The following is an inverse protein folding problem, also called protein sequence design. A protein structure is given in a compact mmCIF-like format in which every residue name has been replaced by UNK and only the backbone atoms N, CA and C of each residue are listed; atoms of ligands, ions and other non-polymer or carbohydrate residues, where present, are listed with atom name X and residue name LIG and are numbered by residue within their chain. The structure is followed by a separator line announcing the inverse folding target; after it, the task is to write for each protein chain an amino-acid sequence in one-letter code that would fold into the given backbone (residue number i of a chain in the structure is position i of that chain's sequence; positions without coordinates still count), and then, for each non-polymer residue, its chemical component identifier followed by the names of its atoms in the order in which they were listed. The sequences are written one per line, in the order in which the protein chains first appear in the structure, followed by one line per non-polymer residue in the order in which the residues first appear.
data_IF_468718629614
#
_entry.id   IF_468718629614
#
_cell.length_a   1.000
_cell.length_b   1.000
_cell.length_c   1.000
_cell.angle_alpha   90.00
_cell.angle_beta   90.00
_cell.angle_gamma   90.00
#
_symmetry.space_group_name_H-M   'P 1'
#
loop_
_entity.id
_entity.type
_entity.pdbx_description
1 polymer ?
#
# COMPACT_ATOMS: atom_id res chain seq x y z
N UNK A 1 21.21 -5.30 -4.76
CA UNK A 1 20.74 -5.64 -4.34
C UNK A 1 19.70 -5.26 -3.64
N UNK A 2 19.12 -5.21 -4.01
CA UNK A 2 18.33 -4.75 -2.91
C UNK A 2 17.14 -5.57 -2.85
N UNK A 3 17.49 -6.66 -3.06
CA UNK A 3 16.57 -7.50 -2.75
C UNK A 3 15.87 -7.15 -1.26
N UNK A 4 17.08 -7.00 -0.48
CA UNK A 4 16.11 -6.46 0.89
C UNK A 4 14.58 -5.77 1.27
N UNK A 5 15.01 -5.33 0.01
CA UNK A 5 14.01 -4.00 -0.25
C UNK A 5 12.99 -4.52 -1.40
N UNK A 6 12.57 -5.83 -1.03
CA UNK A 6 11.42 -6.09 -1.61
C UNK A 6 10.09 -5.94 -1.82
N UNK A 7 9.18 -5.55 -2.38
CA UNK A 7 7.66 -4.60 -2.35
C UNK A 7 6.91 -6.43 -1.69
N UNK A 8 6.41 -7.23 -0.69
CA UNK A 8 5.71 -7.98 -1.09
C UNK A 8 4.06 -7.52 -0.53
N UNK A 9 3.32 -8.45 -0.35
CA UNK A 9 2.01 -8.10 -0.07
C UNK A 9 1.72 -9.45 0.41
N UNK A 10 0.59 -9.86 1.50
CA UNK A 10 -0.04 -10.62 1.51
C UNK A 10 -1.09 -10.40 2.31
N UNK A 11 -2.46 -10.71 2.26
CA UNK A 11 -3.61 -10.65 2.61
C UNK A 11 -4.62 -11.76 3.52
N UNK A 12 -4.68 -11.72 4.34
CA UNK A 12 -5.85 -13.11 5.03
C UNK A 12 -7.07 -12.23 5.16
N UNK A 13 -8.19 -13.53 4.88
CA UNK A 13 -9.41 -13.15 4.96
C UNK A 13 -9.69 -11.67 5.60
N UNK A 14 -9.09 -10.93 4.44
CA UNK A 14 -9.11 -9.51 4.09
C UNK A 14 -9.78 -8.81 5.77
N UNK A 15 -8.67 -9.21 6.11
CA UNK A 15 -8.52 -8.48 7.54
C UNK A 15 -7.05 -8.20 8.29
N UNK A 16 -6.26 -8.98 7.82
CA UNK A 16 -4.79 -8.72 8.14
C UNK A 16 -3.92 -8.69 7.05
N UNK A 17 -3.25 -7.35 6.33
CA UNK A 17 -2.12 -7.31 5.61
C UNK A 17 -0.92 -7.43 6.16
N UNK A 18 0.18 -7.77 5.57
CA UNK A 18 1.74 -8.12 5.55
C UNK A 18 2.05 -7.12 4.53
N UNK A 19 2.64 -6.12 4.26
CA UNK A 19 3.53 -5.17 3.08
C UNK A 19 4.89 -4.85 3.70
N UNK A 20 5.83 -5.56 2.78
CA UNK A 20 6.86 -5.15 2.68
C UNK A 20 7.10 -4.36 1.62
N UNK A 21 9.22 -4.01 1.62
CA UNK A 21 9.21 -2.90 1.01
C UNK A 21 8.58 -1.25 0.89
N UNK A 22 7.97 -1.02 2.27
CA UNK A 22 7.55 0.28 2.16
C UNK A 22 8.50 1.30 2.88
N UNK A 23 8.97 2.06 2.22
CA UNK A 23 9.78 3.46 2.56
C UNK A 23 8.96 4.66 3.35
N UNK A 24 7.50 4.74 3.44
CA UNK A 24 7.41 5.77 4.35
C UNK A 24 5.45 5.78 4.17
N UNK A 25 4.45 6.08 5.26
CA UNK A 25 3.45 6.13 5.19
C UNK A 25 3.35 7.66 5.08
N UNK A 26 2.50 7.27 3.72
CA UNK A 26 1.66 9.11 3.31
C UNK A 26 1.02 9.36 4.38
N UNK A 27 0.16 8.67 4.37
CA UNK A 27 -1.72 9.08 4.79
C UNK A 27 -2.18 8.01 5.36
N UNK A 28 -3.06 8.03 6.70
CA UNK A 28 -3.40 7.04 7.06
C UNK A 28 -4.94 7.42 8.22
N UNK A 29 -5.78 6.75 7.77
CA UNK A 29 -6.90 7.02 8.78
C UNK A 29 -8.17 5.21 8.79
N UNK A 30 -8.73 5.41 9.29
CA UNK A 30 -9.54 4.06 9.35
C UNK A 30 -10.11 3.78 8.22
N UNK A 31 -10.17 4.41 7.14
CA UNK A 31 -10.70 3.82 6.18
C UNK A 31 -9.48 4.52 4.81
N UNK A 32 -8.43 4.42 5.05
CA UNK A 32 -7.34 4.55 4.19
C UNK A 32 -6.35 4.76 4.63
N UNK A 33 -5.41 3.91 3.90
CA UNK A 33 -3.77 4.06 4.24
C UNK A 33 -2.94 4.32 2.56
N UNK A 34 -2.32 5.25 3.43
CA UNK A 34 -1.05 5.01 1.73
C UNK A 34 -0.21 4.89 2.09
N UNK A 35 0.56 3.90 1.31
CA UNK A 35 1.90 3.58 1.77
C UNK A 35 2.92 4.06 0.70
N UNK A 36 3.85 4.41 0.75
CA UNK A 36 5.00 4.75 -0.23
C UNK A 36 5.55 3.45 -0.15
N UNK A 37 5.71 2.99 -1.84
CA UNK A 37 7.04 1.47 -1.56
C UNK A 37 7.81 1.65 -2.67
N UNK A 38 8.75 1.06 -2.84
CA UNK A 38 9.51 0.95 -4.07
C UNK A 38 9.18 0.53 -5.48
N UNK A 39 7.83 0.36 -5.15
CA UNK A 39 7.20 -0.06 -6.45
C UNK A 39 5.93 0.56 -7.28
N UNK A 40 6.21 2.19 -6.06
CA UNK A 40 5.06 3.00 -6.57
C UNK A 40 4.14 2.86 -4.86
N UNK A 41 3.06 3.98 -4.78
CA UNK A 41 2.30 3.95 -4.09
C UNK A 41 1.49 3.22 -3.83
N UNK A 42 0.60 2.79 -2.85
CA UNK A 42 -0.56 1.84 -2.65
C UNK A 42 -0.83 1.93 -1.65
N UNK A 43 -2.47 2.34 -2.21
CA UNK A 43 -3.35 2.84 -1.46
C UNK A 43 -4.59 2.19 -0.91
N UNK A 44 -4.81 1.54 -0.02
CA UNK A 44 -5.74 0.38 1.26
C UNK A 44 -6.79 1.37 1.06
N UNK A 45 -8.07 0.89 1.15
CA UNK A 45 -9.01 1.63 1.47
C UNK A 45 -9.75 0.32 2.09
N UNK A 46 -10.70 0.74 3.10
CA UNK A 46 -11.68 -0.19 4.00
C UNK A 46 -12.10 0.73 4.53
N UNK A 47 -12.46 -0.16 6.33
CA UNK A 47 -12.92 0.25 7.31
C UNK A 47 -12.24 0.23 8.61
N UNK A 48 -12.28 0.17 9.91
CA UNK A 48 -11.43 0.56 10.84
C UNK A 48 -9.87 -0.11 10.47
N UNK A 49 -9.48 0.50 9.88
CA UNK A 49 -7.96 0.18 9.04
C UNK A 49 -7.41 0.74 9.99
N UNK A 50 -6.28 -0.26 10.42
CA UNK A 50 -5.39 0.15 11.88
C UNK A 50 -4.04 -0.33 11.74
N UNK A 51 -3.04 0.13 11.56
CA UNK A 51 -1.52 -0.10 11.32
C UNK A 51 -1.11 -0.41 13.15
N UNK A 52 -1.19 -1.82 13.39
CA UNK A 52 -0.30 -2.33 14.30
C UNK A 52 1.38 -2.70 14.30
N UNK A 53 1.96 -2.65 13.37
CA UNK A 53 2.81 -2.40 13.02
C UNK A 53 3.97 -1.75 12.02
N UNK A 54 5.07 -1.17 12.21
CA UNK A 54 5.76 0.26 11.44
C UNK A 54 6.75 -0.17 11.59
N UNK A 55 7.78 -0.78 10.71
CA UNK A 55 9.39 -0.44 11.21
C UNK A 55 10.07 0.22 9.25
N UNK A 56 10.23 1.15 9.52
CA UNK A 56 11.02 1.81 7.96
C UNK A 56 12.06 1.11 7.77
N UNK A 57 12.68 0.84 8.55
CA UNK A 57 14.38 -0.12 9.05
C UNK A 57 14.09 -1.19 7.59
N UNK A 58 12.98 -2.01 8.29
CA UNK A 58 12.58 -3.58 7.13
C UNK A 58 11.83 -3.03 5.91
N UNK A 59 11.02 -1.87 6.07
CA UNK A 59 10.31 -1.41 5.22
C UNK A 59 8.88 -2.51 5.74
N UNK A 60 8.71 -2.69 6.52
CA UNK A 60 7.37 -3.84 6.77
C UNK A 60 6.23 -3.30 7.74
N UNK A 61 5.14 -3.45 7.14
CA UNK A 61 4.08 -2.40 7.92
C UNK A 61 2.78 -3.73 7.88
N UNK A 62 2.00 -3.64 9.37
CA UNK A 62 1.01 -4.65 9.58
C UNK A 62 -0.11 -3.99 9.30
N UNK A 63 -0.91 -4.08 8.45
CA UNK A 63 -2.53 -3.29 9.06
C UNK A 63 -3.50 -4.44 9.08
N UNK A 64 -4.43 -3.72 9.93
CA UNK A 64 -5.72 -4.61 10.07
C UNK A 64 -6.81 -4.04 10.17
N UNK A 65 -7.83 -4.40 9.79
CA UNK A 65 -9.32 -4.31 9.79
C UNK A 65 -9.90 -4.82 8.66
N UNK A 66 -10.84 -4.35 7.67
CA UNK A 66 -11.81 -4.94 6.76
C UNK A 66 -10.82 -4.11 5.77
N UNK A 67 -10.57 -4.86 4.46
CA UNK A 67 -9.98 -4.22 3.54
C UNK A 67 -11.09 -4.25 1.92
N UNK A 68 -11.14 -3.49 1.74
CA UNK A 68 -12.34 -2.88 0.48
C UNK A 68 -11.63 -3.08 -1.14
N UNK A 69 -10.68 -2.60 -0.97
CA UNK A 69 -10.05 -2.03 -2.33
C UNK A 69 -8.51 -2.04 -1.92
N UNK A 70 -7.07 -2.47 -2.92
CA UNK A 70 -6.25 -1.90 -2.92
C UNK A 70 -5.34 -1.46 -4.57
N UNK A 71 -5.04 -0.80 -4.43
CA UNK A 71 -4.90 -0.21 -5.55
C UNK A 71 -3.12 0.77 -5.68
N UNK A 72 -2.20 0.42 -6.75
CA UNK A 72 -0.85 1.04 -6.97
C UNK A 72 -0.70 2.18 -7.70
N UNK A 73 -0.58 3.47 -7.51
CA UNK A 73 -0.25 4.42 -8.72
C UNK A 73 0.86 4.72 -8.41
N UNK A 74 1.41 5.74 -9.17
CA UNK A 74 1.81 7.13 -8.79
C UNK A 74 3.94 6.81 -9.59
N UNK A 75 4.20 5.27 -9.55
CA UNK A 75 5.35 5.35 -9.98
C UNK A 75 5.49 5.60 -11.57
N UNK A 76 4.96 5.18 -12.06
CA UNK A 76 4.73 5.19 -13.72
C UNK A 76 4.41 6.08 -14.44
N UNK A 77 4.70 7.05 -14.30
CA UNK A 77 4.62 8.40 -14.34
C UNK A 77 3.39 8.63 -15.34
N UNK A 78 3.97 7.79 -16.56
CA UNK A 78 3.56 8.56 -17.76
C UNK A 78 2.12 7.74 -18.02
N UNK A 79 2.36 6.30 -17.44
CA UNK A 79 0.82 5.37 -17.10
C UNK A 79 -0.27 5.92 -16.39
N UNK A 80 0.44 6.40 -15.77
CA UNK A 80 -0.18 7.15 -14.37
C UNK A 80 -1.51 7.73 -14.74
N UNK A 81 -1.28 9.01 -16.13
CA UNK A 81 -2.36 9.72 -16.58
C UNK A 81 -3.17 8.92 -17.27
N UNK A 82 -2.76 7.72 -18.21
CA UNK A 82 -3.15 7.36 -19.13
C UNK A 82 -4.32 6.20 -18.54
N UNK A 83 -3.58 5.71 -17.56
CA UNK A 83 -4.42 4.30 -17.40
C UNK A 83 -5.86 4.86 -16.39
N UNK A 84 -5.17 6.01 -15.69
CA UNK A 84 -6.74 6.09 -14.97
C UNK A 84 -7.34 6.97 -15.41
N UNK A 85 -6.91 7.85 -16.51
CA UNK A 85 -7.67 8.42 -17.36
C UNK A 85 -9.05 7.42 -17.91
N UNK A 86 -8.16 6.51 -18.63
CA UNK A 86 -8.82 5.36 -18.68
C UNK A 86 -9.72 4.95 -18.02
N UNK A 87 -9.95 4.60 -16.92
CA UNK A 87 -10.48 4.20 -15.82
C UNK A 87 -11.91 5.03 -15.48
N UNK A 88 -11.25 6.48 -15.49
CA UNK A 88 -12.44 7.07 -14.89
C UNK A 88 -13.45 7.58 -16.28
N UNK A 89 -13.08 7.71 -17.59
CA UNK A 89 -14.23 7.37 -18.74
C UNK A 89 -15.20 6.54 -18.80
#
# INVERSE_FOLDING_TARGET
MDEHMSHGFTLQNRSHAEITGVSDVDCFNEQLVVLVTNLGTMTISGSGLNISHLNKEDGRVIVDGEFDAIEYSGKTRGAKGGLLSRLMR
#
